data_IF_936871304976
#
_entry.id   IF_936871304976
#
_cell.length_a   1.000
_cell.length_b   1.000
_cell.length_c   1.000
_cell.angle_alpha   90.00
_cell.angle_beta   90.00
_cell.angle_gamma   90.00
#
_symmetry.space_group_name_H-M   'P 1'
#
loop_
_entity.id
_entity.type
_entity.pdbx_description
1 polymer ?
#
# COMPACT_ATOMS: atom_id res chain seq x y z
N UNK A 1 -8.28 -24.49 13.67
CA UNK A 1 -7.42 -23.50 14.84
C UNK A 1 -8.40 -22.30 14.87
N UNK A 2 -8.49 -21.98 16.21
CA UNK A 2 -9.04 -20.92 16.74
C UNK A 2 -8.85 -19.71 16.29
N UNK A 3 -7.23 -19.31 16.22
CA UNK A 3 -6.47 -18.73 15.73
C UNK A 3 -6.42 -18.75 13.82
N UNK A 4 -6.72 -17.22 13.42
CA UNK A 4 -6.81 -17.41 11.55
C UNK A 4 -5.83 -16.74 11.14
N UNK A 5 -4.82 -17.13 10.30
CA UNK A 5 -3.49 -15.81 9.47
C UNK A 5 -4.85 -15.46 8.28
N UNK A 6 -4.40 -13.84 8.64
CA UNK A 6 -5.39 -13.01 8.18
C UNK A 6 -4.65 -12.43 6.90
N UNK A 7 -3.18 -12.76 7.16
CA UNK A 7 -2.30 -12.20 5.96
C UNK A 7 -0.63 -12.14 6.34
N UNK A 8 0.05 -12.79 6.00
CA UNK A 8 1.62 -12.48 5.48
C UNK A 8 2.19 -11.38 4.82
N UNK A 9 3.17 -11.06 5.66
CA UNK A 9 3.38 -9.77 5.39
C UNK A 9 5.42 -10.27 4.76
N UNK A 10 5.60 -10.16 3.75
CA UNK A 10 7.58 -10.22 3.50
C UNK A 10 8.14 -9.33 3.46
N UNK A 11 9.75 -8.65 3.25
CA UNK A 11 9.83 -7.28 3.49
C UNK A 11 11.02 -8.11 2.13
N UNK A 12 11.72 -7.40 1.04
CA UNK A 12 12.07 -7.98 0.38
C UNK A 12 13.11 -6.87 -0.33
N UNK A 13 14.56 -7.24 -1.30
CA UNK A 13 15.08 -6.17 -2.06
C UNK A 13 14.26 -6.24 -3.36
N UNK A 14 14.21 -5.55 -4.20
CA UNK A 14 13.80 -5.41 -5.53
C UNK A 14 13.95 -6.42 -6.70
N UNK A 15 15.70 -6.95 -6.42
CA UNK A 15 16.32 -7.84 -7.18
C UNK A 15 16.09 -9.13 -6.95
N UNK A 16 15.23 -9.48 -5.55
CA UNK A 16 14.39 -10.75 -4.95
C UNK A 16 13.09 -11.02 -5.27
N UNK A 17 12.08 -10.30 -6.21
CA UNK A 17 11.14 -10.26 -6.67
C UNK A 17 11.21 -10.84 -7.61
N UNK A 18 11.95 -12.00 -8.32
CA UNK A 18 11.46 -12.36 -9.72
C UNK A 18 10.40 -13.25 -9.63
N UNK A 19 10.00 -13.88 -10.59
CA UNK A 19 8.71 -15.00 -10.87
C UNK A 19 8.88 -16.27 -10.04
N UNK A 20 10.09 -16.65 -10.23
CA UNK A 20 10.40 -17.78 -9.17
C UNK A 20 10.05 -17.50 -7.53
N UNK A 21 10.48 -16.56 -6.80
CA UNK A 21 10.86 -16.29 -5.76
C UNK A 21 9.19 -15.69 -5.37
N UNK A 22 8.52 -15.34 -5.93
CA UNK A 22 7.12 -14.68 -6.06
C UNK A 22 6.13 -15.99 -5.80
N UNK A 23 6.60 -17.46 -6.91
CA UNK A 23 5.69 -18.43 -6.55
C UNK A 23 5.74 -18.81 -5.45
N UNK A 24 7.34 -18.98 -5.17
CA UNK A 24 7.54 -19.38 -3.62
C UNK A 24 6.79 -18.89 -2.20
N UNK A 25 6.55 -17.18 -2.77
CA UNK A 25 6.04 -16.19 -1.92
C UNK A 25 4.82 -17.14 -1.62
N UNK A 26 3.91 -17.00 -2.75
CA UNK A 26 2.48 -17.58 -2.95
C UNK A 26 2.18 -18.71 -2.07
N UNK A 27 3.06 -19.71 -2.21
CA UNK A 27 3.16 -20.73 -1.90
C UNK A 27 2.99 -20.79 -0.26
N UNK A 28 3.73 -19.98 0.15
CA UNK A 28 4.05 -19.88 1.75
C UNK A 28 2.37 -19.20 1.96
N UNK A 29 1.60 -18.16 1.13
CA UNK A 29 0.19 -17.82 1.76
C UNK A 29 0.48 -16.31 1.72
N UNK A 30 1.58 -15.95 1.32
CA UNK A 30 1.71 -14.27 1.28
C UNK A 30 1.08 -13.03 0.78
N UNK A 31 0.56 -12.37 0.90
CA UNK A 31 -0.73 -11.43 0.52
C UNK A 31 0.09 -10.22 0.30
N UNK A 32 1.05 -9.50 0.74
CA UNK A 32 1.72 -8.64 0.30
C UNK A 32 2.96 -8.52 0.80
N UNK A 33 3.94 -7.58 -0.23
CA UNK A 33 5.37 -8.21 0.12
C UNK A 33 6.11 -6.13 0.31
N UNK A 34 6.66 -5.94 1.07
CA UNK A 34 7.24 -4.78 0.97
C UNK A 34 8.82 -4.50 0.40
N UNK A 35 8.68 -3.59 -0.58
CA UNK A 35 10.05 -3.31 -0.99
C UNK A 35 10.59 -2.30 -1.16
N UNK A 36 12.01 -2.92 -0.73
CA UNK A 36 13.00 -2.14 -0.08
C UNK A 36 13.49 -0.78 -1.62
N UNK A 37 12.64 -0.01 -1.68
CA UNK A 37 12.25 0.58 -2.87
C UNK A 37 13.83 1.90 -2.57
N UNK A 38 13.58 2.42 -1.26
CA UNK A 38 14.18 3.61 -0.97
C UNK A 38 14.13 4.81 -1.32
N UNK A 39 14.59 5.22 -2.85
CA UNK A 39 14.98 6.55 -3.72
C UNK A 39 14.38 5.75 -5.12
N UNK A 40 14.35 6.80 -6.18
CA UNK A 40 14.02 6.31 -7.50
C UNK A 40 15.09 7.07 -8.13
N UNK A 41 15.96 6.92 -8.30
CA UNK A 41 17.06 7.85 -8.88
C UNK A 41 18.56 6.86 -8.72
N UNK A 42 18.79 6.47 -9.56
CA UNK A 42 20.48 5.57 -9.74
C UNK A 42 21.58 6.03 -8.97
N UNK A 43 21.98 7.31 -9.44
CA UNK A 43 22.95 8.12 -8.69
C UNK A 43 22.60 8.29 -7.12
N UNK A 44 22.00 8.01 -6.41
CA UNK A 44 21.67 7.81 -5.54
C UNK A 44 21.93 5.84 -4.67
N UNK A 45 21.57 5.42 -5.70
CA UNK A 45 21.86 4.03 -5.14
C UNK A 45 23.18 3.68 -5.46
N UNK A 46 23.83 4.17 -6.29
CA UNK A 46 25.47 4.21 -6.88
C UNK A 46 26.06 4.80 -5.47
N UNK A 47 25.52 5.92 -4.85
CA UNK A 47 26.35 6.23 -4.32
C UNK A 47 26.01 6.20 -2.65
N UNK A 48 25.16 5.45 -2.16
CA UNK A 48 24.89 4.16 -1.12
C UNK A 48 25.49 2.72 -1.55
N UNK A 49 25.62 2.71 -1.66
CA UNK A 49 26.41 1.14 -2.86
C UNK A 49 25.32 0.26 -2.88
N UNK A 50 23.73 0.96 -3.24
CA UNK A 50 22.92 -0.36 -2.99
C UNK A 50 22.81 -1.39 -4.32
N UNK A 51 22.38 -2.46 -3.92
CA UNK A 51 22.58 -3.60 -4.78
C UNK A 51 21.43 -4.11 -6.07
N UNK A 52 20.80 -2.81 -6.29
CA UNK A 52 19.55 -2.81 -6.91
C UNK A 52 19.51 -1.49 -7.52
N UNK A 53 18.88 -1.35 -9.44
CA UNK A 53 18.55 -0.11 -9.60
C UNK A 53 17.01 0.18 -9.66
N UNK A 54 16.98 1.04 -10.41
CA UNK A 54 15.21 1.40 -10.68
C UNK A 54 14.66 -0.17 -11.54
N UNK A 55 15.43 -0.08 -12.60
CA UNK A 55 14.73 -1.41 -13.51
C UNK A 55 13.92 -2.36 -12.71
N UNK A 56 14.95 -2.82 -11.52
CA UNK A 56 14.65 -4.07 -10.75
C UNK A 56 13.73 -3.45 -10.17
N UNK A 57 13.06 -2.18 -9.26
CA UNK A 57 12.29 -1.64 -8.88
C UNK A 57 10.65 -1.79 -9.77
N UNK A 58 10.95 -1.57 -10.98
CA UNK A 58 9.52 -1.67 -11.94
C UNK A 58 9.33 -3.23 -12.42
N UNK A 59 10.50 -4.10 -12.39
CA UNK A 59 9.99 -5.20 -12.83
C UNK A 59 9.80 -5.68 -11.49
N UNK A 60 10.11 -5.75 -10.43
CA UNK A 60 9.50 -6.39 -9.36
C UNK A 60 7.78 -5.95 -9.06
N UNK A 61 7.57 -4.64 -9.11
CA UNK A 61 6.32 -4.29 -9.10
C UNK A 61 5.34 -4.46 -10.14
N UNK A 62 5.84 -4.80 -11.49
CA UNK A 62 5.33 -5.75 -12.50
C UNK A 62 4.93 -7.25 -11.57
N UNK A 63 5.67 -7.90 -11.99
CA UNK A 63 5.91 -9.30 -11.14
C UNK A 63 4.87 -9.34 -10.30
N UNK A 64 4.90 -8.58 -9.00
CA UNK A 64 4.17 -8.99 -8.31
C UNK A 64 2.61 -8.08 -8.08
N UNK A 65 2.24 -7.07 -9.06
CA UNK A 65 1.03 -6.68 -9.25
C UNK A 65 0.38 -7.76 -10.27
N UNK A 66 1.05 -8.63 -11.08
CA UNK A 66 0.77 -9.32 -11.99
C UNK A 66 0.04 -10.69 -11.43
N UNK A 67 0.99 -10.68 -10.10
CA UNK A 67 0.61 -12.33 -9.23
C UNK A 67 -0.42 -11.66 -8.22
N UNK A 68 -0.86 -10.94 -8.53
CA UNK A 68 -1.94 -10.63 -7.56
C UNK A 68 -1.65 -10.18 -6.34
N UNK A 69 -0.43 -9.50 -5.77
CA UNK A 69 0.28 -9.12 -4.46
C UNK A 69 0.46 -7.82 -4.06
N UNK A 70 -0.30 -7.76 -2.60
CA UNK A 70 0.00 -5.85 -2.10
C UNK A 70 1.33 -5.70 -2.48
N UNK A 71 1.38 -4.39 -2.71
CA UNK A 71 2.82 -3.61 -2.82
C UNK A 71 2.95 -2.68 -1.95
N UNK A 72 3.85 -2.70 -0.46
CA UNK A 72 4.33 -1.71 0.33
C UNK A 72 5.78 -0.81 -0.35
N UNK A 73 5.63 0.29 -1.10
CA UNK A 73 7.04 0.78 -1.02
C UNK A 73 7.48 1.28 0.66
N UNK A 74 8.81 1.17 0.43
CA UNK A 74 9.69 1.69 1.55
C UNK A 74 10.54 2.44 1.29
N UNK A 75 10.11 3.79 1.28
CA UNK A 75 10.99 5.04 1.05
C UNK A 75 11.80 5.94 1.78
N UNK A 76 12.65 6.22 1.74
CA UNK A 76 13.79 6.92 2.69
C UNK A 76 13.81 8.57 1.99
N UNK A 77 13.25 8.90 2.40
CA UNK A 77 13.85 10.60 1.82
C UNK A 77 14.73 10.95 3.01
N UNK A 78 15.96 11.88 2.43
CA UNK A 78 17.08 12.36 3.12
C UNK A 78 18.22 11.00 3.15
N UNK A 79 18.28 10.42 2.11
CA UNK A 79 19.49 9.37 1.48
C UNK A 79 20.50 10.51 1.17
N UNK A 80 21.75 10.23 1.48
CA UNK A 80 22.81 10.96 0.71
C UNK A 80 23.20 10.99 -0.59
N UNK A 81 23.23 12.49 -1.13
CA UNK A 81 22.92 12.83 -2.87
C UNK A 81 21.20 13.45 -2.74
N UNK A 82 21.00 13.22 -2.10
CA UNK A 82 19.25 13.58 -2.29
C UNK A 82 19.23 15.03 -1.67
N UNK A 83 18.22 15.84 -2.23
CA UNK A 83 17.61 17.27 -1.16
C UNK A 83 16.14 17.18 -1.21
N UNK A 84 15.54 17.75 -0.75
CA UNK A 84 14.12 17.51 0.11
C UNK A 84 12.98 18.15 -1.22
N UNK A 85 13.68 18.85 -2.15
CA UNK A 85 12.73 18.97 -3.37
C UNK A 85 13.04 17.95 -4.17
N UNK A 86 13.93 17.38 -4.42
CA UNK A 86 14.43 16.05 -5.47
C UNK A 86 13.84 14.79 -4.74
N UNK A 87 13.58 14.28 -3.18
CA UNK A 87 12.34 13.58 -2.44
C UNK A 87 11.12 13.57 -3.08
N UNK A 88 10.91 15.01 -2.92
CA UNK A 88 9.22 15.32 -3.50
C UNK A 88 8.77 14.58 -4.95
N UNK A 89 9.98 15.22 -5.75
CA UNK A 89 9.66 15.07 -7.16
C UNK A 89 9.61 13.26 -6.99
N UNK A 90 10.69 12.63 -6.26
CA UNK A 90 10.66 11.07 -6.62
C UNK A 90 8.87 10.78 -5.82
N UNK A 91 8.36 11.30 -4.53
CA UNK A 91 7.35 11.19 -4.52
C UNK A 91 5.82 11.25 -5.23
N UNK A 92 6.40 12.12 -6.31
CA UNK A 92 5.31 12.45 -7.51
C UNK A 92 5.88 11.44 -8.25
N UNK A 93 6.66 11.13 -8.76
CA UNK A 93 7.13 10.39 -9.68
C UNK A 93 6.52 8.61 -9.39
N UNK A 94 6.63 8.34 -8.11
CA UNK A 94 6.36 6.82 -7.35
C UNK A 94 4.44 6.94 -7.72
N UNK A 95 3.63 8.09 -7.44
CA UNK A 95 2.21 8.27 -7.69
C UNK A 95 1.94 8.75 -9.04
N UNK A 96 2.63 8.62 -10.21
CA UNK A 96 2.21 9.34 -10.93
C UNK A 96 2.57 8.49 -12.22
N UNK A 97 4.18 8.07 -12.49
CA UNK A 97 4.53 6.89 -13.33
C UNK A 97 4.16 5.78 -13.09
N UNK A 98 3.24 4.63 -14.43
CA UNK A 98 2.77 3.55 -14.10
C UNK A 98 3.43 2.36 -14.02
N UNK A 99 5.02 2.81 -14.36
CA UNK A 99 5.85 1.57 -13.39
C UNK A 99 5.79 1.88 -12.60
N UNK A 100 5.43 2.39 -11.64
CA UNK A 100 5.11 2.22 -9.92
C UNK A 100 4.02 2.07 -9.60
N UNK A 101 3.56 3.21 -8.47
CA UNK A 101 1.78 3.06 -7.77
C UNK A 101 1.86 1.79 -7.21
N UNK A 102 2.34 1.68 -6.08
CA UNK A 102 2.20 0.85 -4.61
C UNK A 102 0.87 1.11 -4.17
N UNK A 103 0.32 0.14 -3.49
CA UNK A 103 -0.71 0.50 -2.76
C UNK A 103 -0.46 1.01 -1.46
N UNK A 104 0.51 1.01 -0.82
CA UNK A 104 0.77 1.73 0.64
C UNK A 104 2.47 2.00 0.82
N UNK A 105 2.92 2.41 1.51
CA UNK A 105 3.90 3.41 1.94
C UNK A 105 4.75 2.73 3.12
N UNK A 106 5.31 3.12 3.51
CA UNK A 106 6.55 3.26 4.96
C UNK A 106 7.63 4.39 4.32
N UNK A 107 7.34 5.51 5.17
CA UNK A 107 8.28 6.43 4.85
C UNK A 107 8.97 7.05 5.83
N UNK A 108 10.40 6.78 5.91
CA UNK A 108 11.38 6.52 6.99
C UNK A 108 12.63 7.70 6.64
N UNK A 109 12.57 9.18 7.01
CA UNK A 109 13.31 9.76 6.73
C UNK A 109 15.16 9.30 7.30
N UNK A 110 16.36 9.21 6.50
CA UNK A 110 17.42 8.60 6.56
C UNK A 110 17.60 9.68 7.91
N UNK A 111 17.99 8.20 9.00
CA UNK A 111 18.56 8.45 10.04
C UNK A 111 20.21 8.46 10.05
N UNK A 112 21.39 9.14 10.64
CA UNK A 112 22.30 8.14 10.83
C UNK A 112 22.51 7.60 12.44
N UNK A 113 22.84 6.61 12.12
CA UNK A 113 23.57 5.37 12.92
C UNK A 113 24.75 5.17 13.33
N UNK A 114 25.21 4.91 14.66
CA UNK A 114 26.51 4.71 15.06
C UNK A 114 26.82 3.27 14.01
N UNK A 115 28.10 3.54 13.93
CA UNK A 115 28.52 1.80 13.01
C UNK A 115 27.89 1.93 11.36
N UNK A 116 27.38 2.56 10.82
CA UNK A 116 27.03 2.59 9.91
C UNK A 116 28.00 3.80 8.99
N UNK A 117 28.05 3.51 7.55
CA UNK A 117 28.48 4.00 5.99
C UNK A 117 28.36 5.67 6.22
N UNK A 118 26.71 5.86 6.33
CA UNK A 118 26.56 7.09 6.45
C UNK A 118 27.07 8.09 7.99
N UNK A 119 27.05 7.17 8.66
CA UNK A 119 27.73 7.87 9.89
C UNK A 119 29.36 8.30 9.38
N UNK A 120 30.06 7.53 8.59
CA UNK A 120 31.35 7.62 8.68
C UNK A 120 31.35 9.30 7.79
N UNK A 121 30.78 9.28 6.80
CA UNK A 121 30.26 10.51 5.96
C UNK A 121 29.42 11.64 6.57
N UNK A 122 28.82 11.85 8.00
CA UNK A 122 28.16 12.44 8.94
C UNK A 122 29.42 13.13 9.53
N UNK A 123 30.72 11.93 10.20
CA UNK A 123 31.60 12.82 10.95
C UNK A 123 32.63 13.34 10.33
N UNK A 124 32.53 12.74 8.92
CA UNK A 124 33.73 13.76 7.86
C UNK A 124 32.76 14.69 7.15
N UNK A 125 31.74 15.36 7.79
CA UNK A 125 30.82 16.48 7.25
C UNK A 125 30.09 16.57 5.70
N UNK A 126 30.67 15.51 4.75
CA UNK A 126 30.43 14.93 3.83
C UNK A 126 28.36 15.01 3.54
N UNK A 127 28.45 14.71 4.53
CA UNK A 127 26.26 14.31 4.75
C UNK A 127 25.92 15.15 6.19
N UNK A 128 24.87 15.65 5.45
CA UNK A 128 24.22 16.01 7.06
C UNK A 128 22.53 15.68 6.40
N UNK A 129 21.99 15.09 7.55
CA UNK A 129 20.61 14.16 7.58
C UNK A 129 19.63 15.46 7.81
N UNK A 130 18.77 15.59 7.29
CA UNK A 130 17.34 16.29 7.12
C UNK A 130 16.80 16.65 8.84
N UNK A 131 16.69 18.38 8.97
CA UNK A 131 16.16 18.40 10.02
C UNK A 131 14.83 18.42 9.95
N UNK A 132 14.53 18.68 11.47
CA UNK A 132 12.98 18.53 11.95
C UNK A 132 12.18 19.38 10.90
N UNK A 133 12.60 20.41 10.72
CA UNK A 133 11.15 21.24 9.88
C UNK A 133 11.20 20.80 8.32
N UNK A 134 12.61 20.38 7.56
CA UNK A 134 12.34 19.91 6.01
C UNK A 134 12.17 18.56 6.24
N UNK A 135 12.06 17.98 7.09
CA UNK A 135 10.97 16.63 7.11
C UNK A 135 9.72 16.71 7.34
N UNK A 136 9.36 17.52 8.48
CA UNK A 136 7.52 18.10 8.63
C UNK A 136 7.15 18.48 7.05
N UNK A 137 7.94 19.61 6.38
CA UNK A 137 7.44 19.99 5.34
C UNK A 137 7.28 18.84 4.52
N UNK A 138 8.60 18.29 4.00
CA UNK A 138 8.66 17.20 3.29
C UNK A 138 7.38 16.18 3.09
N UNK A 139 6.80 15.58 4.49
CA UNK A 139 5.71 14.71 4.89
C UNK A 139 4.98 15.41 4.40
N UNK A 140 4.54 16.72 5.21
CA UNK A 140 3.36 17.25 4.80
C UNK A 140 3.03 17.50 3.10
N UNK A 141 4.26 17.50 2.34
CA UNK A 141 3.90 17.93 1.12
C UNK A 141 4.07 16.16 0.36
N UNK A 142 4.02 15.48 0.82
CA UNK A 142 3.97 14.23 0.29
C UNK A 142 2.77 13.57 0.80
N UNK A 143 2.17 13.60 1.91
CA UNK A 143 0.65 13.66 2.16
C UNK A 143 0.13 14.49 1.20
N UNK A 144 -0.01 15.95 1.20
CA UNK A 144 -0.97 16.29 0.35
C UNK A 144 -1.29 15.94 -1.47
N UNK A 145 -0.37 15.62 -2.06
CA UNK A 145 0.08 15.06 -2.98
C UNK A 145 -0.50 13.09 -3.01
N UNK A 146 -0.50 12.40 -1.56
CA UNK A 146 -0.85 11.32 -1.50
C UNK A 146 -2.10 10.95 -2.64
N UNK A 147 -2.24 10.08 -3.83
CA UNK A 147 -3.33 9.66 -4.18
C UNK A 147 -4.43 8.95 -3.41
N UNK A 148 -6.12 8.76 -3.71
CA UNK A 148 -7.02 8.12 -2.80
C UNK A 148 -6.65 6.77 -2.41
N UNK A 149 -5.89 5.82 -2.95
CA UNK A 149 -5.82 4.16 -3.46
C UNK A 149 -4.27 3.83 -2.32
N UNK A 150 -3.49 5.30 -2.19
CA UNK A 150 -2.69 4.40 -1.41
C UNK A 150 -2.81 4.82 0.44
N UNK A 151 -2.31 3.90 0.67
CA UNK A 151 -2.36 3.76 2.44
C UNK A 151 -0.87 3.67 3.32
N UNK A 152 -0.54 5.34 3.31
CA UNK A 152 0.69 5.22 4.55
C UNK A 152 0.52 4.58 5.77
N UNK A 153 1.60 3.78 5.74
CA UNK A 153 1.58 2.50 7.10
C UNK A 153 1.99 3.03 8.25
N UNK A 154 3.22 3.34 8.19
CA UNK A 154 4.02 4.20 8.39
C UNK A 154 5.08 5.59 8.25
N UNK A 155 4.80 6.50 8.84
CA UNK A 155 6.05 7.73 8.84
C UNK A 155 6.71 7.24 10.28
N UNK A 156 8.39 7.24 10.07
CA UNK A 156 9.58 6.87 11.07
C UNK A 156 9.44 5.37 11.23
N UNK A 157 10.56 5.26 11.38
CA UNK A 157 10.94 3.68 12.31
C UNK A 157 11.39 3.44 13.79
N UNK A 158 10.74 2.64 14.27
CA UNK A 158 10.64 2.31 15.74
C UNK A 158 12.15 2.31 16.09
N UNK A 159 13.26 3.05 16.00
CA UNK A 159 14.61 2.87 16.26
C UNK A 159 14.63 4.12 18.04
N UNK A 160 15.12 3.68 19.09
CA UNK A 160 15.47 4.51 20.18
C UNK A 160 15.92 5.41 19.88
N UNK A 161 15.67 6.59 20.40
CA UNK A 161 16.27 7.93 20.47
C UNK A 161 17.81 8.00 20.35
N UNK A 162 17.89 6.92 21.66
CA UNK A 162 19.28 7.28 21.95
C UNK A 162 20.22 6.48 20.84
N UNK A 163 19.88 5.91 20.06
CA UNK A 163 20.65 5.39 19.00
C UNK A 163 20.83 5.99 17.81
N UNK A 164 19.76 7.11 17.53
CA UNK A 164 20.49 8.10 16.50
C UNK A 164 21.31 9.39 16.86
N UNK A 165 22.44 8.97 16.24
CA UNK A 165 23.36 10.21 16.51
C UNK A 165 23.19 11.48 15.42
N UNK A 166 22.32 11.66 14.70
CA UNK A 166 21.95 12.70 14.01
C UNK A 166 21.07 12.24 13.10
N UNK A 167 20.00 13.61 12.76
CA UNK A 167 18.44 13.30 11.88
C UNK A 167 17.74 13.40 13.28
N UNK A 168 16.12 13.26 12.56
CA UNK A 168 15.28 13.40 13.32
C UNK A 168 14.87 11.76 14.48
N UNK A 169 14.97 12.99 15.80
CA UNK A 169 14.37 11.86 16.83
C UNK A 169 13.35 12.43 17.27
N UNK A 170 11.87 13.12 16.66
CA UNK A 170 10.99 12.90 17.10
C UNK A 170 9.97 11.98 16.70
N UNK A 171 9.34 11.09 17.77
CA UNK A 171 8.87 9.94 17.19
C UNK A 171 7.00 9.84 17.16
N UNK A 172 6.34 11.33 16.60
CA UNK A 172 5.42 11.99 16.31
C UNK A 172 4.94 12.52 14.79
N UNK A 173 6.15 12.31 14.09
CA UNK A 173 6.37 13.13 12.83
C UNK A 173 4.73 13.44 11.99
N UNK A 174 4.22 12.18 11.90
CA UNK A 174 2.77 12.16 11.34
C UNK A 174 2.02 13.09 11.84
N UNK A 175 1.90 13.62 12.77
CA UNK A 175 1.30 14.46 14.04
C UNK A 175 1.03 16.20 13.54
N UNK A 176 2.58 15.73 13.78
CA UNK A 176 3.34 17.67 13.68
C UNK A 176 3.11 17.75 12.02
N UNK A 177 3.22 16.56 10.79
CA UNK A 177 3.59 17.08 9.46
C UNK A 177 1.85 17.32 9.35
N UNK A 178 0.89 16.52 9.97
CA UNK A 178 -0.51 17.03 9.60
C UNK A 178 -1.02 18.32 10.06
N UNK A 179 -0.95 18.48 11.58
CA UNK A 179 -0.67 19.77 12.15
C UNK A 179 -0.42 20.95 11.41
N UNK A 180 0.95 20.37 10.59
CA UNK A 180 1.31 22.08 9.60
C UNK A 180 0.66 22.10 8.11
N UNK A 181 0.15 21.02 7.78
CA UNK A 181 -1.13 20.87 6.63
C UNK A 181 -2.22 21.52 7.35
N UNK A 182 -2.56 21.36 8.13
CA UNK A 182 -4.17 21.94 8.70
C UNK A 182 -3.92 23.61 8.96
N UNK A 183 -2.39 24.09 9.40
CA UNK A 183 -2.17 25.60 9.51
C UNK A 183 -2.36 25.88 8.13
N UNK A 184 -2.46 25.53 7.27
CA UNK A 184 -1.97 25.98 5.73
C UNK A 184 -3.23 25.40 4.83
N UNK A 185 -4.47 24.53 5.50
CA UNK A 185 -5.68 24.42 5.07
C UNK A 185 -5.63 23.19 3.79
N UNK A 186 -4.68 22.86 3.80
CA UNK A 186 -4.23 21.15 3.69
C UNK A 186 -4.79 19.56 3.43
N UNK A 187 -5.64 19.11 2.83
CA UNK A 187 -6.17 17.75 3.28
C UNK A 187 -5.67 16.51 2.75
N UNK A 188 -5.55 15.21 3.23
CA UNK A 188 -4.37 13.92 3.52
C UNK A 188 -5.54 13.09 2.60
N UNK A 189 -5.05 12.80 1.10
CA UNK A 189 -6.42 11.93 0.70
C UNK A 189 -6.09 10.51 0.70
N UNK A 190 -4.92 9.98 1.66
CA UNK A 190 -4.25 8.62 1.94
C UNK A 190 -5.67 7.92 2.75
N UNK A 191 -5.63 6.29 2.57
CA UNK A 191 -6.63 5.86 2.97
C UNK A 191 -6.63 5.63 4.55
N UNK A 192 -5.39 5.83 5.03
CA UNK A 192 -5.19 5.75 6.61
C UNK A 192 -5.69 7.50 6.90
N UNK A 193 -6.00 8.36 6.46
CA UNK A 193 -6.83 9.85 7.12
C UNK A 193 -8.26 9.68 6.36
N UNK A 194 -8.39 8.79 5.80
CA UNK A 194 -9.83 8.78 5.35
C UNK A 194 -10.61 7.66 6.05
N UNK A 195 -10.06 6.87 6.41
CA UNK A 195 -10.81 5.03 7.36
C UNK A 195 -11.48 5.43 8.50
N UNK A 196 -12.79 5.22 8.30
CA UNK A 196 -13.80 5.27 9.40
C UNK A 196 -13.09 5.11 11.08
N UNK A 197 -12.20 4.17 10.93
CA UNK A 197 -11.49 3.86 12.53
C UNK A 197 -11.09 4.84 13.14
N UNK A 198 -10.04 5.10 12.38
CA UNK A 198 -9.46 6.57 12.77
C UNK A 198 -9.70 8.01 13.01
N UNK A 199 -10.95 8.18 11.97
CA UNK A 199 -12.11 9.32 11.91
C UNK A 199 -12.53 9.32 13.18
N UNK A 200 -13.37 8.26 13.73
CA UNK A 200 -14.37 7.96 14.91
C UNK A 200 -13.23 8.12 15.96
N UNK A 201 -11.75 7.96 16.21
CA UNK A 201 -10.64 7.65 17.31
C UNK A 201 -10.62 9.37 17.22
N UNK A 202 -10.93 10.67 16.28
CA UNK A 202 -11.00 11.58 16.71
C UNK A 202 -11.85 12.45 17.16
N UNK A 203 -13.24 11.58 16.92
CA UNK A 203 -14.36 11.93 17.63
C UNK A 203 -15.27 12.82 16.51
N UNK A 204 -14.94 12.34 15.09
CA UNK A 204 -15.66 12.53 13.69
C UNK A 204 -16.99 11.87 13.77
N UNK A 205 -18.09 12.19 13.63
CA UNK A 205 -19.31 11.91 13.50
C UNK A 205 -19.64 10.62 12.34
N UNK A 206 -19.88 9.26 12.23
CA UNK A 206 -19.99 8.94 11.14
C UNK A 206 -20.88 9.32 10.09
N UNK A 207 -20.67 9.07 9.05
CA UNK A 207 -21.37 8.89 7.54
C UNK A 207 -22.72 8.07 8.04
N UNK A 208 -24.26 8.35 7.43
CA UNK A 208 -25.44 7.76 7.67
C UNK A 208 -25.46 7.15 6.23
N UNK A 209 -25.52 5.54 6.45
CA UNK A 209 -25.70 4.64 5.11
C UNK A 209 -25.93 5.42 3.53
N UNK A 210 -26.99 6.36 3.96
CA UNK A 210 -27.71 6.51 2.94
C UNK A 210 -26.35 7.64 2.57
N UNK A 211 -25.70 8.37 2.57
CA UNK A 211 -24.77 9.50 2.17
C UNK A 211 -23.48 8.56 1.89
N UNK A 212 -23.27 7.44 1.76
CA UNK A 212 -22.12 6.36 1.24
C UNK A 212 -22.64 5.89 -0.02
N UNK A 213 -21.43 6.08 -1.05
CA UNK A 213 -21.15 5.50 -2.38
C UNK A 213 -20.14 4.58 -2.46
N UNK A 214 -20.49 4.06 -3.91
CA UNK A 214 -19.22 3.25 -4.36
C UNK A 214 -18.46 4.31 -5.47
N UNK A 215 -17.41 4.47 -5.23
CA UNK A 215 -16.45 5.31 -6.34
C UNK A 215 -15.94 4.19 -6.86
N UNK A 216 -15.21 4.24 -7.89
CA UNK A 216 -14.62 3.84 -8.66
C UNK A 216 -13.73 4.82 -9.11
N UNK A 217 -12.00 3.95 -9.11
CA UNK A 217 -10.98 4.68 -9.65
C UNK A 217 -9.92 3.84 -10.45
N UNK A 218 -10.17 4.21 -11.33
CA UNK A 218 -9.00 3.25 -12.71
C UNK A 218 -7.60 4.18 -13.05
N UNK A 219 -6.74 3.86 -12.58
CA UNK A 219 -5.22 3.61 -13.02
C UNK A 219 -4.63 2.68 -14.01
N UNK A 220 -4.01 3.27 -14.89
CA UNK A 220 -2.46 2.35 -15.14
C UNK A 220 -1.40 2.24 -14.13
N UNK A 221 -0.99 0.34 -14.25
CA UNK A 221 -0.24 0.63 -13.63
C UNK A 221 0.37 -0.79 -13.88
N UNK A 222 1.86 -0.81 -14.10
CA UNK A 222 2.92 -1.77 -14.43
C UNK A 222 1.96 -2.42 -16.03
N UNK A 223 1.99 -2.33 -16.61
CA UNK A 223 1.61 -2.57 -17.99
C UNK A 223 -0.12 -3.14 -17.69
N UNK A 224 -1.02 -2.71 -16.90
CA UNK A 224 -2.07 -3.25 -16.84
C UNK A 224 -3.06 -2.40 -15.89
N UNK A 225 -4.15 -2.47 -15.75
CA UNK A 225 -4.97 -1.72 -15.16
C UNK A 225 -5.28 -1.72 -13.96
N UNK A 226 -5.74 -0.85 -13.01
CA UNK A 226 -6.03 -0.83 -11.34
C UNK A 226 -7.25 -0.59 -11.29
N UNK A 227 -7.93 -1.10 -10.78
CA UNK A 227 -9.29 -0.21 -10.71
C UNK A 227 -9.75 -0.60 -8.80
N UNK A 228 -9.70 0.53 -8.39
CA UNK A 228 -10.05 0.60 -6.70
C UNK A 228 -11.58 0.92 -6.74
N UNK A 229 -11.97 -0.16 -5.94
CA UNK A 229 -13.41 0.19 -5.82
C UNK A 229 -13.64 0.61 -4.16
N UNK A 230 -14.32 1.44 -3.71
CA UNK A 230 -14.32 2.17 -2.22
C UNK A 230 -15.83 2.51 -1.76
N UNK A 231 -16.61 1.91 -0.90
CA UNK A 231 -17.50 2.94 -0.16
C UNK A 231 -17.06 4.11 0.96
N UNK A 232 -17.61 5.11 0.07
CA UNK A 232 -17.15 6.08 0.65
C UNK A 232 -18.23 7.33 1.06
N UNK A 233 -17.79 8.20 1.82
CA UNK A 233 -18.87 9.61 1.62
C UNK A 233 -18.16 10.41 1.16
N UNK A 234 -19.04 10.87 -0.05
CA UNK A 234 -18.41 11.99 -0.73
C UNK A 234 -17.97 13.48 -0.81
N UNK A 235 -18.96 14.02 0.35
CA UNK A 235 -18.58 15.39 1.08
C UNK A 235 -17.76 15.39 2.29
N UNK A 236 -17.37 14.07 3.07
CA UNK A 236 -16.15 13.89 3.76
C UNK A 236 -15.05 13.47 3.75
N UNK A 237 -15.14 12.67 2.60
CA UNK A 237 -14.40 12.00 2.14
C UNK A 237 -13.58 10.61 3.32
N UNK A 238 -14.76 10.19 4.29
CA UNK A 238 -15.07 9.20 5.00
C UNK A 238 -14.82 7.72 4.28
N UNK A 239 -13.91 6.58 4.32
CA UNK A 239 -13.69 5.73 3.54
C UNK A 239 -14.05 4.22 4.39
N UNK A 240 -14.99 3.53 4.27
CA UNK A 240 -15.67 2.25 5.08
C UNK A 240 -15.28 1.07 4.39
N UNK A 241 -15.03 1.37 3.37
CA UNK A 241 -14.06 0.05 2.89
C UNK A 241 -13.68 -0.20 1.25
N UNK A 242 -13.13 -0.79 0.80
CA UNK A 242 -12.39 -0.86 -0.04
C UNK A 242 -11.88 -2.40 -0.82
N UNK A 243 -11.86 -2.66 -2.16
CA UNK A 243 -11.16 -3.47 -3.19
C UNK A 243 -10.44 -3.21 -4.21
N UNK A 244 -9.26 -3.96 -4.38
CA UNK A 244 -8.78 -4.00 -5.57
C UNK A 244 -8.56 -4.63 -6.02
N UNK A 245 -9.18 -4.18 -7.69
CA UNK A 245 -9.44 -5.24 -8.72
C UNK A 245 -8.40 -4.67 -9.35
N UNK A 246 -7.76 -5.80 -10.02
CA UNK A 246 -6.32 -5.50 -11.15
C UNK A 246 -6.85 -6.55 -12.68
N UNK A 247 -6.86 -5.56 -13.88
CA UNK A 247 -6.70 -6.23 -15.23
C UNK A 247 -5.27 -6.47 -15.27
N UNK A 248 -4.32 -8.02 -15.12
CA UNK A 248 -3.50 -7.70 -15.05
C UNK A 248 -2.63 -7.80 -16.63
N UNK A 249 -1.47 -7.56 -16.92
CA UNK A 249 -0.91 -7.46 -18.03
C UNK A 249 -0.55 -8.94 -18.87
N UNK A 250 0.08 -8.41 -20.15
CA UNK A 250 0.22 -9.82 -21.12
C UNK A 250 1.59 -10.61 -20.28
N UNK A 251 2.33 -10.05 -19.61
CA UNK A 251 3.37 -10.69 -18.58
C UNK A 251 3.25 -11.33 -17.43
N UNK A 252 1.67 -11.21 -17.33
CA UNK A 252 1.52 -12.49 -15.92
C UNK A 252 2.05 -13.70 -16.17
N UNK A 253 2.75 -14.10 -15.27
CA UNK A 253 3.16 -15.77 -15.55
C UNK A 253 2.17 -17.07 -14.50
N UNK A 254 1.68 -16.45 -13.94
CA UNK A 254 1.20 -17.81 -13.11
C UNK A 254 0.11 -18.24 -13.92
N UNK A 255 0.03 -19.32 -14.19
CA UNK A 255 -0.40 -20.79 -15.18
C UNK A 255 -2.36 -20.45 -14.43
N UNK A 256 -2.64 -20.21 -13.59
CA UNK A 256 -3.82 -19.40 -13.40
C UNK A 256 -4.16 -18.07 -14.06
N UNK A 257 -3.35 -17.43 -14.54
CA UNK A 257 -3.69 -16.13 -15.09
C UNK A 257 -2.97 -15.93 -16.43
N UNK A 258 -2.28 -16.35 -16.66
CA UNK A 258 -1.83 -16.36 -17.66
C UNK A 258 -2.37 -16.79 -18.89
N UNK A 259 -3.20 -15.80 -20.18
CA UNK A 259 -4.00 -16.43 -20.96
C UNK A 259 -5.41 -16.78 -21.01
N UNK A 260 -5.40 -16.43 -19.33
CA UNK A 260 -6.77 -16.78 -19.04
C UNK A 260 -8.08 -15.75 -19.17
N UNK A 261 -8.16 -14.46 -19.38
CA UNK A 261 -8.82 -13.61 -19.18
C UNK A 261 -9.05 -13.58 -17.46
N UNK A 262 -7.99 -13.41 -16.61
CA UNK A 262 -8.73 -13.20 -15.24
C UNK A 262 -8.35 -12.24 -14.90
N UNK A 263 -9.65 -11.57 -13.94
CA UNK A 263 -9.24 -10.66 -12.80
C UNK A 263 -8.79 -11.37 -11.85
N UNK A 264 -8.10 -10.07 -11.04
CA UNK A 264 -7.48 -10.89 -9.97
C UNK A 264 -7.78 -9.43 -8.48
N UNK A 265 -8.25 -10.12 -7.77
CA UNK A 265 -8.87 -9.35 -6.74
C UNK A 265 -7.67 -9.16 -5.59
N UNK A 266 -6.48 -8.18 -5.26
CA UNK A 266 -5.36 -8.10 -4.53
C UNK A 266 -5.72 -7.65 -3.30
N UNK A 267 -6.97 -7.19 -2.78
CA UNK A 267 -7.28 -6.86 -1.79
C UNK A 267 -8.68 -6.93 -1.84
N UNK A 268 -9.73 -7.03 -0.72
CA UNK A 268 -10.42 -6.93 0.00
C UNK A 268 -10.76 -6.38 1.34
N UNK A 269 -10.96 -4.94 1.72
CA UNK A 269 -11.16 -4.76 3.19
C UNK A 269 -12.21 -3.77 3.41
N UNK A 270 -12.91 -4.19 4.57
CA UNK A 270 -13.88 -3.86 5.27
C UNK A 270 -12.95 -3.05 6.32
N UNK A 271 -13.35 -1.67 6.70
CA UNK A 271 -12.23 -0.70 7.44
C UNK A 271 -13.58 -0.71 8.77
N UNK A 272 -12.78 -1.40 10.13
CA UNK A 272 -13.98 -1.10 11.28
C UNK A 272 -13.16 -0.72 12.37
N UNK A 273 -13.76 0.52 13.54
CA UNK A 273 -12.84 0.86 14.70
C UNK A 273 -12.29 -0.68 15.23
N UNK A 274 -10.70 -0.21 16.02
CA UNK A 274 -9.71 -1.18 16.48
C UNK A 274 -10.81 -1.40 17.90
N UNK A 275 -11.36 -2.56 18.08
CA UNK A 275 -11.73 -2.61 19.53
C UNK A 275 -10.89 -3.81 20.38
N UNK A 276 -11.16 -2.98 21.45
CA UNK A 276 -10.12 -3.95 22.76
C UNK A 276 -10.44 -5.34 22.43
N UNK A 277 -9.37 -6.13 22.90
CA UNK A 277 -9.17 -7.73 22.75
C UNK A 277 -10.45 -8.49 23.60
N UNK A 278 -11.95 -8.83 23.78
CA UNK A 278 -12.74 -8.76 24.69
C UNK A 278 -14.12 -8.00 24.21
N UNK A 279 -14.30 -7.20 23.74
CA UNK A 279 -15.39 -6.03 23.42
C UNK A 279 -15.92 -6.36 22.30
N UNK A 280 -16.99 -6.58 22.10
CA UNK A 280 -18.03 -6.56 20.44
C UNK A 280 -18.29 -5.24 19.63
N UNK A 281 -17.50 -4.92 18.64
CA UNK A 281 -17.82 -3.38 18.03
C UNK A 281 -19.56 -3.07 17.69
N UNK A 282 -20.08 -1.99 18.52
CA UNK A 282 -21.10 -1.78 18.33
C UNK A 282 -21.45 -1.25 16.88
N UNK A 283 -20.43 -0.93 16.25
CA UNK A 283 -20.06 -0.87 14.81
C UNK A 283 -20.74 -2.07 13.58
N UNK A 284 -20.31 -3.05 14.13
CA UNK A 284 -19.83 -4.11 13.26
C UNK A 284 -21.32 -3.91 12.72
N UNK A 285 -22.82 -3.94 12.87
CA UNK A 285 -23.75 -3.94 12.43
C UNK A 285 -23.91 -3.23 10.51
N UNK A 286 -23.11 -1.40 11.38
CA UNK A 286 -23.13 -1.14 10.21
C UNK A 286 -22.24 -1.34 9.17
N UNK A 287 -21.19 -1.91 9.48
CA UNK A 287 -20.33 -3.00 8.21
C UNK A 287 -20.87 -3.81 7.42
N UNK A 288 -22.04 -4.61 7.53
CA UNK A 288 -22.42 -5.48 7.21
C UNK A 288 -22.71 -5.25 5.79
N UNK A 289 -22.16 -6.36 4.92
CA UNK A 289 -22.54 -6.51 3.64
C UNK A 289 -21.48 -5.96 2.45
N UNK A 290 -21.16 -4.63 3.52
CA UNK A 290 -20.25 -3.58 1.66
C UNK A 290 -19.07 -4.74 1.63
N UNK A 291 -18.24 -5.65 2.34
CA UNK A 291 -17.45 -7.01 2.02
C UNK A 291 -18.37 -7.01 0.27
N UNK A 292 -19.27 -7.96 0.65
CA UNK A 292 -19.92 -8.99 -0.37
C UNK A 292 -20.65 -7.69 -1.73
N UNK A 293 -20.40 -6.47 -1.39
CA UNK A 293 -21.16 -5.55 -2.06
C UNK A 293 -20.01 -5.16 -3.23
N UNK A 294 -19.22 -4.82 -2.43
CA UNK A 294 -17.62 -4.41 -3.46
C UNK A 294 -17.43 -5.75 -4.14
N UNK A 295 -17.35 -6.82 -3.58
CA UNK A 295 -16.81 -8.17 -3.93
C UNK A 295 -17.65 -8.06 -5.51
N UNK A 296 -19.27 -8.39 -5.19
CA UNK A 296 -19.78 -7.88 -6.57
C UNK A 296 -20.12 -7.53 -7.58
N UNK A 297 -19.43 -6.14 -7.08
CA UNK A 297 -19.32 -5.22 -7.95
C UNK A 297 -17.85 -5.12 -9.07
N UNK A 298 -16.66 -5.90 -8.13
CA UNK A 298 -15.85 -6.26 -8.87
C UNK A 298 -15.81 -7.54 -9.71
N UNK A 299 -16.63 -8.21 -9.25
CA UNK A 299 -17.34 -9.41 -10.62
C UNK A 299 -17.82 -8.74 -11.49
N UNK A 300 -18.73 -7.81 -11.44
CA UNK A 300 -19.33 -7.44 -12.50
C UNK A 300 -18.83 -6.52 -13.51
N UNK A 301 -17.28 -5.77 -13.02
CA UNK A 301 -16.70 -4.81 -13.71
C UNK A 301 -16.26 -5.86 -14.14
N UNK A 302 -15.39 -6.66 -13.93
CA UNK A 302 -14.31 -7.64 -14.36
C UNK A 302 -14.82 -8.51 -15.47
N UNK A 303 -16.32 -9.12 -15.62
CA UNK A 303 -16.97 -9.74 -16.48
C UNK A 303 -17.62 -8.56 -17.71
N UNK A 304 -18.31 -7.26 -17.28
CA UNK A 304 -19.10 -7.02 -18.11
C UNK A 304 -17.97 -5.83 -19.00
N UNK A 305 -16.88 -5.42 -18.58
CA UNK A 305 -16.07 -4.31 -19.04
C UNK A 305 -14.99 -4.49 -19.48
N UNK A 306 -14.25 -5.78 -18.70
CA UNK A 306 -13.40 -6.77 -19.57
C UNK A 306 -13.38 -7.99 -19.99
N UNK A 307 -14.56 -8.70 -19.77
CA UNK A 307 -14.47 -9.66 -20.93
C UNK A 307 -13.97 -11.11 -19.84
N UNK A 308 -13.70 -11.07 -18.60
CA UNK A 308 -13.00 -12.27 -17.77
C UNK A 308 -14.25 -12.99 -17.63
N UNK A 309 -13.22 -14.42 -17.89
CA UNK A 309 -14.09 -15.64 -17.85
C UNK A 309 -14.02 -15.38 -16.34
N UNK A 310 -13.09 -15.21 -15.20
CA UNK A 310 -12.81 -15.88 -14.31
C UNK A 310 -12.55 -14.63 -13.10
N UNK A 311 -12.49 -14.60 -11.67
CA UNK A 311 -11.55 -14.46 -11.32
C UNK A 311 -10.73 -14.54 -9.68
N UNK A 312 -9.59 -14.02 -9.86
CA UNK A 312 -9.08 -14.79 -8.40
C UNK A 312 -8.90 -13.57 -7.70
N UNK A 313 -8.68 -14.53 -6.25
CA UNK A 313 -8.85 -13.53 -5.17
C UNK A 313 -7.45 -13.71 -4.43
N UNK A 314 -6.33 -13.39 -3.85
CA UNK A 314 -5.48 -13.62 -2.88
C UNK A 314 -5.83 -13.15 -2.07
N UNK A 315 -6.13 -14.15 -1.32
CA UNK A 315 -6.15 -14.73 -0.17
C UNK A 315 -5.80 -15.45 1.10
N UNK A 316 -5.77 -14.32 2.06
CA UNK A 316 -4.76 -14.93 3.41
C UNK A 316 -5.87 -16.45 4.03
N UNK A 317 -4.46 -17.52 4.16
CA UNK A 317 -5.45 -18.93 4.55
C UNK A 317 -6.17 -19.01 5.60
N UNK A 318 -6.43 -18.13 6.55
CA UNK A 318 -7.81 -17.84 7.12
C UNK A 318 -9.17 -17.41 7.24
N UNK A 319 -9.03 -16.37 6.26
CA UNK A 319 -9.60 -15.91 4.95
C UNK A 319 -10.63 -16.88 4.22
N UNK A 320 -9.72 -17.66 3.60
CA UNK A 320 -10.47 -18.61 2.64
C UNK A 320 -11.38 -19.36 2.42
N UNK A 321 -12.37 -19.35 3.65
CA UNK A 321 -13.23 -19.67 3.86
C UNK A 321 -14.88 -18.81 4.13
N UNK A 322 -14.19 -17.15 4.03
CA UNK A 322 -15.20 -16.59 3.82
C UNK A 322 -15.43 -16.83 2.37
N UNK A 323 -14.41 -16.49 1.18
CA UNK A 323 -14.50 -16.79 0.02
C UNK A 323 -15.42 -18.04 -0.66
N UNK A 324 -14.95 -19.15 0.14
CA UNK A 324 -15.87 -20.62 -0.22
C UNK A 324 -16.88 -20.17 0.13
N UNK A 325 -17.74 -19.51 1.15
CA UNK A 325 -19.21 -19.01 1.25
C UNK A 325 -19.76 -18.35 0.31
N UNK A 326 -19.21 -17.78 -0.69
CA UNK A 326 -19.46 -16.79 -1.58
C UNK A 326 -19.04 -17.27 -3.20
N UNK A 327 -18.81 -18.82 -2.51
CA UNK A 327 -18.98 -19.77 -4.05
C UNK A 327 -17.42 -19.49 -4.90
N UNK A 328 -16.53 -19.16 -4.16
CA UNK A 328 -15.42 -19.30 -4.83
C UNK A 328 -14.94 -20.78 -4.43
N UNK A 329 -13.88 -21.35 -5.32
CA UNK A 329 -12.72 -22.44 -4.79
C UNK A 329 -11.43 -22.60 -4.85
N UNK A 330 -10.75 -23.44 -4.36
CA UNK A 330 -9.13 -23.11 -4.16
C UNK A 330 -8.72 -23.37 -5.90
N UNK A 331 -7.65 -22.13 -6.34
CA UNK A 331 -7.37 -22.81 -7.34
C UNK A 331 -6.11 -22.26 -7.38
N UNK A 332 -4.91 -22.92 -7.12
CA UNK A 332 -3.27 -22.70 -7.11
C UNK A 332 -3.07 -21.93 -5.48
N UNK A 333 -2.88 -20.88 -5.46
CA UNK A 333 -2.28 -20.29 -4.26
C UNK A 333 -3.64 -19.16 -4.12
N UNK A 334 -4.16 -18.73 -4.99
CA UNK A 334 -5.79 -18.01 -4.99
C UNK A 334 -7.22 -19.01 -4.82
N UNK A 335 -8.41 -17.64 -4.30
CA UNK A 335 -9.28 -18.84 -4.81
C UNK A 335 -9.77 -17.81 -5.90
N UNK A 336 -10.48 -18.76 -6.81
CA UNK A 336 -11.19 -18.89 -7.75
C UNK A 336 -12.62 -18.69 -7.77
N UNK A 337 -13.33 -18.12 -8.95
CA UNK A 337 -14.99 -18.06 -9.27
C UNK A 337 -14.70 -17.98 -10.56
N UNK A 338 -15.50 -18.63 -11.32
CA UNK A 338 -15.85 -18.28 -12.59
C UNK A 338 -17.18 -17.30 -12.70
N UNK A 339 -16.98 -16.36 -14.30
CA UNK A 339 -17.95 -15.61 -14.07
C UNK A 339 -18.76 -16.47 -15.24
N UNK A 340 -19.64 -16.52 -14.79
CA UNK A 340 -20.75 -17.16 -15.94
C UNK A 340 -21.39 -16.28 -17.10
N UNK A 341 -20.81 -16.00 -18.13
CA UNK A 341 -21.90 -15.24 -19.40
C UNK A 341 -22.82 -15.04 -19.58
#
# INVERSE_FOLDING_TARGET
SKNKNVGITLETRPDYATKNEVDNMLSMGVTRIEVGVQNLYNDVYDLIERGHDIKAVTKAFQTLKDSGLKIVAHMMPGLPGSTPQRDLEAFQRLFNDPNFKPDMLKIYPCLVLEGTKIHEWWLKGSYQPYDLEQTIDLIAQIKHLVPPWVRIMRIQRDIPAQLIVAGVTKGNLRELALKKMKGKGLTCNCIRCREVGHRLMKGEKLPQPDDLKIVTRIYDASNGEEIFLSVENPDSGCLIGYTRLRIPSEQAHRIEIAGKNAGLIREIHVLGPLVPVGETDPLLWQHKGYGSTLLNKAEEIAQTEYNCKKILVTSALGSRRYFMKLGYSLEGPYMSKKLEG
#
